data_IF_902523208271
#
_entry.id   IF_902523208271
#
_cell.length_a   1.000
_cell.length_b   1.000
_cell.length_c   1.000
_cell.angle_alpha   90.00
_cell.angle_beta   90.00
_cell.angle_gamma   90.00
#
_symmetry.space_group_name_H-M   'P 1'
#
loop_
_entity.id
_entity.type
_entity.pdbx_description
1 polymer ?
#
# COMPACT_ATOMS: atom_id res chain seq x y z
N UNK A 1 -11.84 -6.01 8.33
CA UNK A 1 -11.40 -5.15 8.30
C UNK A 1 -9.82 -4.56 7.39
N UNK A 2 -9.78 -3.78 6.30
CA UNK A 2 -8.98 -3.92 6.06
C UNK A 2 -7.63 -2.80 6.54
N UNK A 3 -6.27 -2.69 7.13
CA UNK A 3 -5.86 -1.63 7.28
C UNK A 3 -4.23 -1.56 6.86
N UNK A 4 -3.75 -1.14 6.03
CA UNK A 4 -2.67 -0.56 5.27
C UNK A 4 -1.76 0.30 6.58
N UNK A 5 -0.69 -0.48 5.85
CA UNK A 5 0.66 0.64 6.67
C UNK A 5 1.62 0.65 5.34
N UNK A 6 1.83 2.01 5.04
CA UNK A 6 2.55 2.42 4.01
C UNK A 6 4.61 2.62 4.76
N UNK A 7 5.26 3.33 3.36
CA UNK A 7 6.38 3.57 3.57
C UNK A 7 6.91 4.04 2.54
N UNK A 8 6.10 5.07 1.90
CA UNK A 8 5.89 6.43 0.65
C UNK A 8 5.95 5.76 -0.81
N UNK A 9 5.32 6.08 -1.68
CA UNK A 9 5.35 6.31 -3.25
C UNK A 9 4.31 5.93 -3.84
N UNK A 10 4.16 6.28 -5.25
CA UNK A 10 2.56 6.41 -6.08
C UNK A 10 2.84 5.97 -7.29
N UNK A 11 1.74 4.97 -7.60
CA UNK A 11 1.06 4.73 -8.96
C UNK A 11 0.56 3.46 -9.95
N UNK A 12 -0.84 3.24 -9.88
CA UNK A 12 -1.10 2.54 -10.90
C UNK A 12 -2.07 1.37 -10.66
N UNK A 13 -2.56 0.75 -11.65
CA UNK A 13 -3.15 -0.35 -11.62
C UNK A 13 -2.55 -1.58 -11.53
N UNK A 14 -3.18 -2.61 -10.29
CA UNK A 14 -2.27 -3.76 -10.17
C UNK A 14 -3.57 -5.23 -10.37
N UNK A 15 -3.23 -6.18 -11.28
CA UNK A 15 -4.17 -7.35 -11.50
C UNK A 15 -4.09 -8.37 -10.23
N UNK A 16 -3.22 -8.05 -9.23
CA UNK A 16 -2.65 -9.14 -8.31
C UNK A 16 -3.44 -8.62 -7.25
N UNK A 17 -3.20 -7.20 -7.15
CA UNK A 17 -3.84 -6.42 -6.15
C UNK A 17 -5.51 -6.83 -6.01
N UNK A 18 -6.44 -6.73 -7.33
CA UNK A 18 -7.08 -6.81 -7.61
C UNK A 18 -8.00 -8.15 -7.21
N UNK A 19 -6.97 -9.30 -7.44
CA UNK A 19 -7.38 -10.81 -6.71
C UNK A 19 -7.50 -10.55 -5.66
N UNK A 20 -6.19 -9.96 -5.08
CA UNK A 20 -6.23 -10.12 -3.50
C UNK A 20 -7.54 -9.41 -2.64
N UNK A 21 -7.51 -8.47 -3.34
CA UNK A 21 -9.00 -7.80 -2.86
C UNK A 21 -9.82 -8.64 -2.75
N UNK A 22 -10.40 -8.89 -4.28
CA UNK A 22 -11.78 -9.82 -4.28
C UNK A 22 -11.64 -11.12 -3.58
N UNK A 23 -10.32 -11.69 -3.33
CA UNK A 23 -10.57 -12.90 -1.97
C UNK A 23 -10.86 -12.22 -0.47
N UNK A 24 -10.15 -10.91 -0.29
CA UNK A 24 -10.41 -9.88 0.60
C UNK A 24 -11.74 -9.63 1.18
N UNK A 25 -12.62 -9.79 0.21
CA UNK A 25 -13.92 -10.02 -0.06
C UNK A 25 -14.86 -10.30 0.95
N UNK A 26 -14.81 -11.68 0.94
CA UNK A 26 -15.10 -12.87 1.18
C UNK A 26 -14.24 -13.32 2.76
N UNK A 27 -13.56 -12.12 3.41
CA UNK A 27 -12.92 -12.89 4.52
C UNK A 27 -13.71 -12.28 5.42
N UNK A 28 -13.84 -12.60 6.41
CA UNK A 28 -14.72 -12.30 7.67
C UNK A 28 -13.78 -11.99 8.96
N UNK A 29 -12.42 -11.90 8.75
CA UNK A 29 -11.26 -11.35 10.21
C UNK A 29 -11.27 -9.34 9.64
N UNK A 30 -10.15 -9.29 10.65
CA UNK A 30 -9.32 -8.20 10.05
C UNK A 30 -7.99 -8.45 9.23
N UNK A 31 -7.77 -7.48 8.62
CA UNK A 31 -6.40 -8.23 7.94
C UNK A 31 -5.77 -6.58 7.88
N UNK A 32 -4.60 -6.72 8.18
CA UNK A 32 -3.53 -5.69 8.26
C UNK A 32 -2.30 -5.88 7.22
N UNK A 33 -2.27 -5.09 6.25
CA UNK A 33 -1.51 -5.37 4.99
C UNK A 33 -0.38 -4.02 5.18
N UNK A 34 1.03 -4.96 5.35
CA UNK A 34 1.96 -4.63 5.62
C UNK A 34 2.58 -4.53 3.89
N UNK A 35 2.87 -3.96 2.97
CA UNK A 35 3.35 -3.92 1.44
C UNK A 35 4.82 -3.57 2.01
N UNK A 36 5.49 -4.12 1.01
CA UNK A 36 6.87 -3.20 0.61
C UNK A 36 6.76 -2.14 -0.10
N UNK A 37 7.72 -0.95 0.25
CA UNK A 37 7.63 0.04 -0.61
C UNK A 37 9.07 0.36 -0.68
N UNK A 38 9.28 1.61 -1.84
CA UNK A 38 10.49 1.61 -2.14
C UNK A 38 10.20 3.41 -2.26
N UNK A 39 10.82 3.77 -0.97
CA UNK A 39 11.02 5.54 -0.80
C UNK A 39 11.86 5.74 -1.30
N UNK A 40 11.50 7.38 -1.72
CA UNK A 40 11.86 7.70 -2.57
C UNK A 40 13.76 8.70 -2.72
N UNK A 41 14.27 8.02 -1.95
CA UNK A 41 16.01 7.94 -1.34
C UNK A 41 16.46 6.63 -1.26
N UNK A 42 16.06 5.24 -1.01
CA UNK A 42 17.24 4.32 -0.78
C UNK A 42 17.36 3.53 -2.31
N UNK A 43 17.08 3.64 -3.07
CA UNK A 43 17.82 3.49 -4.18
C UNK A 43 18.05 4.94 -5.44
N UNK A 44 19.54 4.73 -5.94
CA UNK A 44 19.60 5.66 -7.17
C UNK A 44 18.44 5.03 -8.07
N UNK A 45 18.28 6.44 -9.13
CA UNK A 45 18.13 6.17 -10.16
C UNK A 45 18.32 5.19 -11.32
N UNK A 46 19.88 4.97 -10.96
CA UNK A 46 20.66 3.91 -11.56
C UNK A 46 20.29 2.18 -11.23
N UNK A 47 19.96 2.05 -9.91
CA UNK A 47 19.80 0.61 -9.35
C UNK A 47 18.80 0.10 -9.34
N UNK A 48 16.81 0.55 -9.55
CA UNK A 48 16.07 0.21 -9.73
C UNK A 48 15.16 0.85 -10.99
N UNK A 49 14.87 0.02 -11.51
CA UNK A 49 14.23 0.66 -12.96
C UNK A 49 12.87 1.03 -12.76
N UNK A 50 12.61 2.21 -13.36
CA UNK A 50 11.67 3.38 -12.85
C UNK A 50 10.46 2.05 -13.35
N UNK A 51 10.64 1.29 -14.21
CA UNK A 51 9.07 0.16 -14.30
C UNK A 51 9.19 -0.82 -12.96
N UNK A 52 9.89 -1.01 -12.04
CA UNK A 52 10.07 -1.59 -10.76
C UNK A 52 9.40 -0.80 -9.76
N UNK A 53 10.01 0.26 -9.43
CA UNK A 53 9.16 1.16 -8.76
C UNK A 53 7.66 1.76 -9.26
N UNK A 54 7.49 1.59 -10.17
CA UNK A 54 5.76 1.66 -10.87
C UNK A 54 4.80 0.58 -10.66
N UNK A 55 5.28 -0.98 -10.51
CA UNK A 55 5.12 -2.05 -10.33
C UNK A 55 4.70 -2.29 -8.65
N UNK A 56 5.59 -1.65 -8.12
CA UNK A 56 5.54 -1.85 -6.26
C UNK A 56 4.22 -0.51 -6.06
N UNK A 57 4.18 0.62 -6.57
CA UNK A 57 3.36 1.74 -6.45
C UNK A 57 1.88 1.32 -6.46
N UNK A 58 1.57 0.73 -7.82
CA UNK A 58 0.45 0.55 -8.36
C UNK A 58 -0.74 -0.25 -7.14
N UNK A 59 -0.23 -1.36 -6.95
CA UNK A 59 -0.70 -2.75 -5.63
C UNK A 59 -0.80 -1.75 -4.41
N UNK A 60 -0.03 -0.90 -4.06
CA UNK A 60 -0.13 -0.08 -3.19
C UNK A 60 -1.16 0.90 -3.21
N UNK A 61 -1.61 1.71 -4.03
CA UNK A 61 -2.24 2.82 -3.74
C UNK A 61 -4.01 1.56 -4.21
N UNK A 62 -3.89 0.85 -4.70
CA UNK A 62 -5.36 0.22 -5.32
C UNK A 62 -5.86 -0.41 -4.15
N UNK A 63 -4.67 -1.32 -2.86
CA UNK A 63 -5.51 -1.60 -1.59
C UNK A 63 -5.79 -0.28 -0.85
N UNK A 64 -4.64 0.64 -0.97
CA UNK A 64 -4.80 2.00 0.05
C UNK A 64 -6.31 2.58 -0.36
N UNK A 65 -6.59 2.79 -1.59
CA UNK A 65 -8.07 3.09 -1.85
C UNK A 65 -9.14 2.01 -1.27
N UNK A 66 -9.04 0.69 -0.71
CA UNK A 66 -9.81 0.08 -0.58
C UNK A 66 -10.02 -0.27 1.11
N UNK A 67 -8.44 0.25 1.39
CA UNK A 67 -8.61 0.26 2.85
C UNK A 67 -9.59 0.91 3.48
N UNK A 68 -9.89 0.16 4.99
CA UNK A 68 -10.76 0.99 6.09
C UNK A 68 -9.97 1.84 6.55
N UNK A 69 -8.66 1.97 7.00
CA UNK A 69 -7.69 3.43 7.38
C UNK A 69 -6.33 2.59 6.64
N UNK A 70 -5.62 4.00 6.31
CA UNK A 70 -3.96 4.16 5.64
C UNK A 70 -3.01 4.39 6.65
N UNK A 71 -2.21 4.36 7.28
CA UNK A 71 -0.90 4.37 8.07
C UNK A 71 0.06 4.54 7.01
N UNK A 72 1.31 5.63 7.78
CA UNK A 72 2.46 5.21 7.73
C UNK A 72 3.27 5.24 8.86
N UNK A 73 3.69 4.81 8.82
CA UNK A 73 4.95 4.33 10.09
C UNK A 73 6.61 4.70 9.37
N UNK A 74 7.24 5.64 10.52
CA UNK A 74 8.25 5.95 10.34
C UNK A 74 9.08 6.49 12.00
N UNK A 75 10.30 5.29 11.56
CA UNK A 75 11.24 5.30 13.18
C UNK A 75 9.73 4.89 14.58
N UNK A 76 9.25 4.01 13.76
CA UNK A 76 7.91 3.14 14.73
C UNK A 76 6.70 3.88 15.38
N UNK A 77 6.94 5.08 14.80
CA UNK A 77 5.45 6.01 14.98
C UNK A 77 4.65 5.66 13.94
N UNK A 78 3.49 5.75 13.88
CA UNK A 78 2.30 5.90 13.29
C UNK A 78 1.88 7.17 12.51
N UNK A 79 1.89 7.54 11.68
CA UNK A 79 1.15 8.79 11.12
C UNK A 79 0.03 8.39 10.24
N UNK A 80 -1.36 9.15 10.76
CA UNK A 80 -2.46 8.75 9.52
C UNK A 80 -2.71 9.37 8.40
N UNK A 81 -3.10 8.68 7.49
CA UNK A 81 -2.62 9.02 5.69
C UNK A 81 -4.35 8.92 5.37
N UNK A 82 -5.21 7.88 6.15
CA UNK A 82 -6.28 7.72 5.77
C UNK A 82 -7.34 7.28 7.36
N UNK A 83 -7.85 7.96 7.48
CA UNK A 83 -8.70 7.77 8.92
C UNK A 83 -9.16 6.39 8.71
N UNK A 84 -9.57 6.01 9.78
CA UNK A 84 -10.56 4.97 9.75
C UNK A 84 -12.18 5.12 9.59
N UNK A 85 -12.87 4.50 8.74
CA UNK A 85 -14.06 4.97 8.63
C UNK A 85 -14.41 6.35 7.61
N UNK A 86 -13.14 7.02 7.43
CA UNK A 86 -13.28 8.27 6.41
C UNK A 86 -13.37 8.04 4.70
N UNK A 87 -14.35 8.12 4.31
CA UNK A 87 -14.93 7.82 3.16
C UNK A 87 -14.17 8.78 1.89
#
# INVERSE_FOLDING_TARGET
MITLVLEGARSGKSSVAEVLLAALAYWRGDVVIVPDEVGPGVYSLSEVPQSHRDALGAPNQLVAERAYGVFLAVAGQLMTLKAPGAR
#
